data_IF_774639133423
#
_entry.id   IF_774639133423
#
_cell.length_a   1.000
_cell.length_b   1.000
_cell.length_c   1.000
_cell.angle_alpha   90.00
_cell.angle_beta   90.00
_cell.angle_gamma   90.00
#
_symmetry.space_group_name_H-M   'P 1'
#
loop_
_entity.id
_entity.type
_entity.pdbx_description
1 polymer ?
#
# COMPACT_ATOMS: atom_id res chain seq x y z
N UNK A 1 -41.99 37.90 69.34
CA UNK A 1 -41.34 37.12 69.86
C UNK A 1 -41.30 35.60 70.11
N UNK A 2 -40.80 34.61 69.28
CA UNK A 2 -41.33 33.28 69.27
C UNK A 2 -40.85 32.70 70.28
N UNK A 3 -41.63 31.84 70.84
CA UNK A 3 -41.37 30.91 72.25
C UNK A 3 -41.26 29.78 71.52
N UNK A 4 -39.50 29.44 71.76
CA UNK A 4 -38.95 27.98 70.72
C UNK A 4 -39.42 27.19 72.27
N UNK A 5 -39.93 26.38 71.57
CA UNK A 5 -40.49 24.99 72.35
C UNK A 5 -39.18 24.29 72.60
N UNK A 6 -38.85 24.35 73.76
CA UNK A 6 -37.26 23.32 74.21
C UNK A 6 -37.65 22.14 74.30
N UNK A 7 -38.81 21.61 73.96
CA UNK A 7 -39.01 20.17 73.93
C UNK A 7 -38.95 19.72 72.54
N UNK A 8 -39.36 20.20 71.16
CA UNK A 8 -38.42 20.12 70.28
C UNK A 8 -36.96 20.16 70.09
N UNK A 9 -36.18 20.96 70.52
CA UNK A 9 -35.12 20.89 70.77
C UNK A 9 -34.02 19.95 71.40
N UNK A 10 -34.94 19.38 72.29
CA UNK A 10 -34.28 18.74 73.50
C UNK A 10 -34.62 17.09 72.48
N UNK A 11 -35.50 16.64 71.96
CA UNK A 11 -35.83 15.55 70.93
C UNK A 11 -35.00 15.59 69.90
N UNK A 12 -34.57 16.71 69.11
CA UNK A 12 -33.55 16.95 68.23
C UNK A 12 -32.38 16.26 68.44
N UNK A 13 -31.69 17.06 69.90
CA UNK A 13 -30.41 16.22 70.16
C UNK A 13 -30.60 15.04 70.53
N UNK A 14 -31.45 14.84 71.22
CA UNK A 14 -31.62 13.43 71.21
C UNK A 14 -31.62 12.19 70.31
N UNK A 15 -32.25 12.48 68.99
CA UNK A 15 -31.97 11.76 67.86
C UNK A 15 -31.06 12.05 67.55
N UNK A 16 -30.16 13.22 67.42
CA UNK A 16 -28.77 13.30 66.65
C UNK A 16 -27.74 12.12 67.53
N UNK A 17 -27.79 12.19 69.10
CA UNK A 17 -26.75 11.30 69.90
C UNK A 17 -26.87 9.70 69.36
N UNK A 18 -28.38 9.61 69.41
CA UNK A 18 -28.78 7.94 68.92
C UNK A 18 -27.99 8.13 67.44
N UNK A 19 -28.30 8.72 66.09
CA UNK A 19 -27.42 8.47 65.09
C UNK A 19 -26.09 8.18 65.22
N UNK A 20 -25.31 9.28 66.29
CA UNK A 20 -23.90 9.08 66.15
C UNK A 20 -23.46 7.92 67.02
N UNK A 21 -24.10 7.86 67.99
CA UNK A 21 -24.20 6.56 68.86
C UNK A 21 -23.91 5.13 67.58
N UNK A 22 -25.09 4.96 67.26
CA UNK A 22 -25.53 4.06 65.99
C UNK A 22 -24.07 4.00 65.25
N UNK A 23 -23.77 5.55 64.92
CA UNK A 23 -22.66 5.50 63.95
C UNK A 23 -20.95 4.68 64.20
N UNK A 24 -21.04 4.67 65.51
CA UNK A 24 -20.49 3.73 66.88
C UNK A 24 -19.85 2.41 66.47
N UNK A 25 -20.69 2.03 66.54
CA UNK A 25 -20.76 0.66 66.60
C UNK A 25 -20.97 -0.05 65.30
N UNK A 26 -20.65 0.41 64.30
CA UNK A 26 -20.18 -0.16 62.82
C UNK A 26 -18.83 0.04 62.83
N UNK A 27 -18.05 -0.62 63.56
CA UNK A 27 -16.55 -1.26 63.13
C UNK A 27 -17.34 -2.30 62.10
N UNK A 28 -16.47 -2.23 60.99
CA UNK A 28 -16.71 -3.45 59.82
C UNK A 28 -16.04 -4.42 60.95
N UNK A 29 -16.34 -5.21 61.40
CA UNK A 29 -16.40 -6.89 61.62
C UNK A 29 -15.76 -7.36 60.24
N UNK A 30 -14.65 -7.11 60.24
CA UNK A 30 -13.74 -8.22 59.01
C UNK A 30 -14.39 -9.40 59.71
N UNK A 31 -15.50 -10.35 59.60
CA UNK A 31 -15.11 -12.07 59.62
C UNK A 31 -14.51 -12.08 58.75
N UNK A 32 -13.40 -12.30 58.96
CA UNK A 32 -12.34 -13.85 58.64
C UNK A 32 -13.10 -15.16 58.20
N UNK A 33 -14.31 -14.94 57.51
CA UNK A 33 -14.84 -16.58 57.23
C UNK A 33 -13.58 -17.09 56.68
N UNK A 34 -13.37 -18.05 57.77
CA UNK A 34 -12.71 -19.08 57.53
C UNK A 34 -13.06 -19.85 56.38
N UNK A 35 -12.92 -19.01 55.27
CA UNK A 35 -12.30 -19.88 54.07
C UNK A 35 -11.33 -20.62 54.23
N UNK A 36 -10.65 -21.80 54.39
CA UNK A 36 -9.42 -22.33 54.40
C UNK A 36 -9.49 -23.35 52.08
N UNK A 37 -9.99 -22.00 51.46
CA UNK A 37 -9.39 -22.29 50.08
C UNK A 37 -9.37 -21.24 49.55
N UNK A 38 -7.67 -21.04 50.58
CA UNK A 38 -6.78 -20.33 49.92
C UNK A 38 -6.38 -20.80 48.50
N UNK A 39 -7.10 -21.33 47.71
CA UNK A 39 -6.51 -21.37 46.58
C UNK A 39 -5.74 -19.91 46.02
N UNK A 40 -4.57 -19.67 46.19
CA UNK A 40 -3.68 -18.80 45.12
C UNK A 40 -4.66 -18.86 43.80
N UNK A 41 -5.72 -18.08 43.66
CA UNK A 41 -6.05 -17.65 42.18
C UNK A 41 -4.90 -16.34 42.44
N UNK A 42 -3.77 -17.33 42.54
CA UNK A 42 -2.58 -16.53 41.27
C UNK A 42 -3.97 -16.38 39.97
N UNK A 43 -4.04 -15.07 39.56
CA UNK A 43 -4.81 -14.58 38.47
C UNK A 43 -3.63 -14.84 37.24
N UNK A 44 -3.20 -16.35 37.33
CA UNK A 44 -2.54 -16.57 36.07
C UNK A 44 -3.40 -16.21 35.09
N UNK A 45 -2.88 -14.68 34.60
CA UNK A 45 -2.96 -14.33 33.17
C UNK A 45 -1.88 -15.09 33.12
N UNK A 46 -2.37 -16.33 32.22
CA UNK A 46 -1.73 -17.32 31.19
C UNK A 46 -1.88 -16.56 30.36
N UNK A 47 -1.78 -15.13 29.68
CA UNK A 47 -1.48 -14.30 28.69
C UNK A 47 -0.21 -15.78 27.68
N UNK A 48 -1.26 -16.72 26.87
CA UNK A 48 -0.26 -17.73 26.12
C UNK A 48 0.32 -16.70 25.51
N UNK A 49 1.55 -16.41 25.62
CA UNK A 49 2.59 -15.95 24.40
C UNK A 49 2.09 -16.40 23.12
N UNK A 50 2.36 -15.98 22.22
CA UNK A 50 2.27 -16.43 21.16
C UNK A 50 3.45 -16.25 20.70
N UNK A 51 4.58 -17.33 20.02
CA UNK A 51 5.52 -17.54 19.82
C UNK A 51 5.95 -16.88 18.25
N UNK A 52 7.02 -16.75 18.54
CA UNK A 52 7.93 -16.08 16.76
C UNK A 52 7.69 -16.73 15.97
N UNK A 53 7.26 -16.42 14.97
CA UNK A 53 6.89 -17.39 13.81
C UNK A 53 8.20 -17.73 12.90
N UNK A 54 8.37 -18.93 12.29
CA UNK A 54 9.21 -19.05 11.53
C UNK A 54 9.19 -19.74 10.46
N UNK A 55 9.74 -19.00 9.23
CA UNK A 55 9.35 -19.61 8.20
C UNK A 55 10.36 -20.78 7.45
N UNK A 56 10.26 -21.55 7.51
CA UNK A 56 10.95 -22.95 7.00
C UNK A 56 11.51 -23.03 5.56
N UNK A 57 10.28 -22.79 5.08
CA UNK A 57 10.04 -23.25 3.02
C UNK A 57 8.83 -22.68 2.58
N UNK A 58 8.51 -22.15 1.37
CA UNK A 58 7.32 -22.16 0.69
C UNK A 58 7.03 -23.01 -0.34
N UNK A 59 6.15 -23.45 -0.67
CA UNK A 59 5.59 -24.15 -1.89
C UNK A 59 4.21 -23.80 -2.35
N UNK A 60 4.36 -23.82 -3.72
CA UNK A 60 5.52 -23.22 -4.40
C UNK A 60 6.50 -21.92 -3.55
N UNK A 61 7.69 -22.24 -4.49
CA UNK A 61 8.58 -20.73 -4.45
C UNK A 61 8.76 -20.19 -5.50
N UNK A 62 8.46 -20.44 -6.56
CA UNK A 62 8.42 -19.40 -7.53
C UNK A 62 7.21 -19.98 -8.84
N UNK A 63 6.68 -19.63 -9.12
CA UNK A 63 5.81 -19.19 -10.60
C UNK A 63 5.49 -18.48 -11.37
N UNK A 64 5.28 -18.76 -12.52
CA UNK A 64 4.95 -17.97 -13.76
C UNK A 64 3.98 -17.06 -13.23
N UNK A 65 3.47 -15.65 -14.36
CA UNK A 65 2.66 -15.04 -14.21
C UNK A 65 1.15 -15.42 -13.96
N UNK A 66 0.04 -15.32 -13.34
CA UNK A 66 -0.91 -16.05 -13.16
C UNK A 66 -1.93 -14.36 -13.51
N UNK A 67 -2.94 -15.31 -13.75
CA UNK A 67 -4.57 -14.12 -14.19
C UNK A 67 -5.06 -14.01 -12.97
N UNK A 68 -5.23 -15.01 -12.13
CA UNK A 68 -6.40 -14.73 -11.19
C UNK A 68 -5.42 -14.33 -9.73
N UNK A 69 -5.67 -15.72 -9.08
CA UNK A 69 -5.28 -16.24 -7.54
C UNK A 69 -4.71 -17.60 -7.78
N UNK A 70 -3.66 -17.55 -6.85
CA UNK A 70 -3.11 -19.41 -6.62
C UNK A 70 -2.80 -19.10 -4.92
N UNK A 71 -2.77 -20.67 -4.66
CA UNK A 71 -2.95 -20.81 -3.05
C UNK A 71 -1.53 -21.50 -2.91
N UNK A 72 -0.53 -20.97 -1.75
CA UNK A 72 0.68 -21.48 -1.96
C UNK A 72 1.06 -21.90 -0.09
N UNK A 73 1.47 -22.86 -0.31
CA UNK A 73 1.99 -23.54 1.30
C UNK A 73 2.89 -22.76 1.93
N UNK A 74 3.18 -22.11 3.14
CA UNK A 74 4.04 -22.05 3.85
C UNK A 74 4.22 -22.96 5.01
N UNK A 75 5.58 -23.32 4.84
CA UNK A 75 5.78 -24.27 5.67
C UNK A 75 7.18 -23.62 7.28
N UNK A 76 7.29 -24.33 8.13
CA UNK A 76 7.47 -23.59 9.28
C UNK A 76 7.00 -23.84 10.64
N UNK A 77 7.43 -22.75 12.20
CA UNK A 77 6.69 -23.29 13.23
C UNK A 77 6.75 -22.08 14.15
N UNK A 78 5.90 -22.39 14.64
CA UNK A 78 5.19 -21.29 15.94
C UNK A 78 4.06 -20.59 15.28
N UNK A 79 3.46 -21.14 14.36
CA UNK A 79 2.29 -20.03 13.70
C UNK A 79 1.59 -20.55 14.61
N UNK A 80 0.40 -19.71 14.59
CA UNK A 80 -0.78 -19.94 15.56
C UNK A 80 -2.20 -19.35 14.76
N UNK A 81 -3.65 -19.44 15.03
CA UNK A 81 -4.60 -19.07 14.35
C UNK A 81 -5.21 -17.86 13.94
N UNK A 82 -4.17 -16.84 14.47
CA UNK A 82 -4.18 -15.38 13.97
C UNK A 82 -2.70 -14.98 13.24
N UNK A 83 -1.92 -15.90 12.76
CA UNK A 83 -0.64 -15.41 12.47
C UNK A 83 -1.81 -14.72 10.80
N UNK A 84 -0.68 -13.69 10.13
CA UNK A 84 -1.16 -13.30 8.84
C UNK A 84 0.32 -13.19 8.40
N UNK A 85 0.26 -13.61 7.04
CA UNK A 85 1.56 -13.54 6.24
C UNK A 85 0.88 -12.31 5.37
N UNK A 86 2.39 -11.81 5.35
CA UNK A 86 2.51 -10.73 4.59
C UNK A 86 3.37 -10.08 3.64
N UNK A 87 2.65 -9.45 2.70
CA UNK A 87 3.82 -9.08 1.31
C UNK A 87 4.52 -8.15 1.44
N UNK A 88 5.62 -7.43 1.93
CA UNK A 88 6.43 -6.52 1.75
C UNK A 88 5.29 -5.37 2.84
N UNK A 89 4.91 -5.86 3.89
CA UNK A 89 4.24 -5.32 4.76
C UNK A 89 2.42 -5.40 4.59
N UNK A 90 2.23 -5.87 3.48
CA UNK A 90 0.66 -5.96 3.12
C UNK A 90 -0.33 -7.56 3.69
N UNK A 91 -1.45 -7.30 4.55
CA UNK A 91 -1.74 -8.26 4.91
C UNK A 91 -2.11 -9.12 3.41
N UNK A 92 -1.91 -10.13 3.38
CA UNK A 92 -2.45 -11.75 2.64
C UNK A 92 -3.75 -12.69 3.20
N UNK A 93 -4.88 -13.45 2.43
CA UNK A 93 -5.82 -13.55 2.93
C UNK A 93 -4.52 -15.23 3.36
N UNK A 94 -4.87 -15.45 4.77
CA UNK A 94 -4.16 -16.79 5.40
C UNK A 94 -4.84 -17.75 5.94
N UNK A 95 -4.67 -18.61 5.77
CA UNK A 95 -5.64 -20.09 6.82
C UNK A 95 -4.40 -20.67 7.51
N UNK A 96 -4.77 -20.55 8.82
CA UNK A 96 -3.91 -21.31 9.56
C UNK A 96 -4.67 -22.45 9.03
N UNK A 97 -3.84 -24.01 9.17
CA UNK A 97 -3.96 -25.26 9.19
C UNK A 97 -3.43 -25.79 10.71
N UNK A 98 -1.65 -25.64 10.48
CA UNK A 98 -1.46 -26.31 12.10
C UNK A 98 -0.25 -25.26 12.77
N UNK A 99 0.30 -25.49 13.63
CA UNK A 99 1.49 -24.69 13.91
C UNK A 99 2.79 -24.50 13.03
N UNK A 100 2.70 -25.12 12.09
CA UNK A 100 4.05 -25.60 11.09
C UNK A 100 2.92 -25.35 9.30
N UNK A 101 1.89 -24.99 9.26
CA UNK A 101 1.51 -25.15 7.96
C UNK A 101 0.45 -23.53 7.98
N UNK A 102 1.00 -22.76 6.83
CA UNK A 102 -0.49 -22.20 6.60
C UNK A 102 -0.45 -21.78 5.05
N UNK A 103 -1.35 -21.46 4.44
CA UNK A 103 -2.18 -21.11 3.16
C UNK A 103 -2.54 -20.18 3.09
N UNK A 104 -1.59 -19.31 1.78
CA UNK A 104 -2.26 -18.03 1.81
C UNK A 104 -2.37 -17.96 0.36
N UNK A 105 -2.94 -16.92 -0.13
CA UNK A 105 -3.50 -16.51 -1.61
C UNK A 105 -2.70 -15.56 -1.64
N UNK A 106 -1.99 -15.83 -2.97
CA UNK A 106 -1.31 -14.70 -3.94
C UNK A 106 -2.29 -14.34 -5.34
N UNK A 107 -2.23 -13.23 -5.26
CA UNK A 107 -3.33 -12.23 -6.43
C UNK A 107 -2.54 -11.93 -7.31
N UNK A 108 -3.08 -12.04 -9.04
CA UNK A 108 -2.44 -11.50 -10.15
C UNK A 108 -1.74 -10.09 -10.01
N UNK A 109 -2.24 -8.87 -8.91
CA UNK A 109 -2.21 -7.94 -8.56
C UNK A 109 -0.48 -7.87 -7.86
N UNK A 110 -0.35 -9.04 -7.30
CA UNK A 110 0.93 -9.06 -6.21
C UNK A 110 2.15 -9.01 -6.87
N UNK A 111 2.19 -9.73 -8.40
CA UNK A 111 3.20 -9.50 -9.35
C UNK A 111 3.30 -8.62 -10.91
N UNK A 112 2.11 -7.29 -10.09
CA UNK A 112 2.82 -6.29 -11.34
C UNK A 112 3.88 -5.97 -10.84
N UNK A 113 4.77 -5.66 -12.02
CA UNK A 113 6.27 -4.91 -12.20
C UNK A 113 7.14 -5.34 -11.29
N UNK A 114 6.66 -6.76 -10.95
CA UNK A 114 7.78 -7.27 -9.93
C UNK A 114 8.11 -8.81 -10.51
N UNK A 115 9.59 -8.79 -9.93
CA UNK A 115 10.21 -10.29 -10.61
C UNK A 115 10.87 -11.42 -9.44
N UNK A 116 10.26 -10.32 -8.34
CA UNK A 116 10.66 -10.82 -6.93
C UNK A 116 9.41 -10.41 -5.51
N UNK A 117 9.32 -11.10 -4.22
CA UNK A 117 8.91 -9.95 -2.83
C UNK A 117 9.12 -11.00 -2.16
N UNK A 118 8.99 -10.74 -1.03
CA UNK A 118 9.41 -11.41 -0.08
C UNK A 118 7.93 -11.67 1.03
N UNK A 119 8.24 -12.67 1.54
CA UNK A 119 6.69 -13.02 2.41
C UNK A 119 7.43 -13.25 3.81
N UNK A 120 6.30 -12.46 4.63
CA UNK A 120 6.87 -12.98 5.99
C UNK A 120 5.63 -13.57 7.43
N UNK A 121 5.70 -13.81 7.98
CA UNK A 121 4.51 -13.74 8.58
C UNK A 121 5.03 -13.27 9.98
N UNK A 122 3.14 -13.06 10.36
CA UNK A 122 3.26 -12.08 11.91
C UNK A 122 2.29 -12.68 12.71
N UNK A 123 2.54 -12.80 13.87
CA UNK A 123 1.91 -13.26 14.98
C UNK A 123 1.74 -12.14 15.98
N UNK A 124 0.21 -11.77 16.34
CA UNK A 124 0.24 -10.71 17.30
C UNK A 124 0.37 -10.81 18.94
N UNK A 125 0.47 -9.61 19.42
CA UNK A 125 0.85 -9.37 20.52
C UNK A 125 -0.06 -9.95 21.78
N UNK A 126 0.32 -10.66 22.57
CA UNK A 126 1.44 -10.80 23.66
C UNK A 126 2.35 -11.89 22.87
N UNK A 127 3.82 -11.35 23.11
CA UNK A 127 4.87 -12.06 22.74
C UNK A 127 4.96 -12.03 20.80
N UNK A 128 4.23 -12.59 20.35
CA UNK A 128 4.35 -12.96 18.61
C UNK A 128 5.67 -12.09 18.15
N UNK A 129 5.04 -11.37 17.12
CA UNK A 129 6.07 -10.31 16.03
C UNK A 129 6.06 -10.85 14.46
N UNK A 130 7.41 -10.67 13.95
CA UNK A 130 7.50 -10.91 12.20
C UNK A 130 8.48 -12.50 12.23
N UNK A 131 8.42 -13.15 11.59
CA UNK A 131 9.13 -14.14 10.99
C UNK A 131 10.26 -13.51 10.04
N UNK A 132 11.12 -14.83 9.89
CA UNK A 132 12.24 -14.22 8.97
C UNK A 132 12.01 -14.30 7.57
N UNK A 133 11.90 -13.17 6.45
CA UNK A 133 11.71 -12.64 5.31
C UNK A 133 12.09 -14.33 4.27
N UNK A 134 11.51 -14.71 3.44
CA UNK A 134 11.36 -15.65 2.64
C UNK A 134 10.89 -15.17 1.15
N UNK A 135 12.15 -15.35 0.51
CA UNK A 135 11.95 -15.02 -0.83
C UNK A 135 11.13 -15.71 -1.93
N UNK A 136 10.40 -15.29 -2.60
CA UNK A 136 9.28 -15.70 -3.59
C UNK A 136 9.45 -14.90 -4.78
N UNK A 137 9.89 -15.95 -6.03
CA UNK A 137 10.09 -15.21 -7.43
C UNK A 137 9.19 -15.96 -8.29
N UNK A 138 9.08 -14.64 -9.12
CA UNK A 138 8.15 -14.77 -10.20
C UNK A 138 8.67 -15.29 -11.30
N UNK A 139 8.42 -16.03 -12.46
CA UNK A 139 9.17 -16.39 -13.32
C UNK A 139 8.64 -15.29 -14.83
N UNK A 140 9.71 -14.62 -15.13
CA UNK A 140 8.79 -14.23 -16.41
C UNK A 140 9.04 -15.54 -17.65
N UNK A 141 8.15 -15.78 -18.32
CA UNK A 141 8.68 -16.45 -19.78
C UNK A 141 8.98 -15.13 -20.51
N UNK A 142 10.32 -15.32 -21.00
CA UNK A 142 10.92 -13.40 -21.58
C UNK A 142 10.10 -13.41 -23.20
N UNK A 143 9.13 -13.38 -23.11
CA UNK A 143 8.02 -13.62 -24.16
C UNK A 143 7.86 -11.65 -23.98
N UNK A 144 8.64 -11.11 -24.07
CA UNK A 144 8.30 -9.32 -24.69
C UNK A 144 7.25 -9.29 -25.32
N UNK A 145 6.07 -8.67 -24.26
CA UNK A 145 4.94 -8.41 -24.84
C UNK A 145 5.13 -6.70 -25.39
N UNK A 146 5.54 -6.73 -26.44
CA UNK A 146 4.87 -5.15 -27.00
C UNK A 146 3.85 -5.35 -26.87
N UNK A 147 3.29 -3.86 -26.58
CA UNK A 147 1.76 -3.63 -25.80
C UNK A 147 1.34 -3.48 -27.03
N UNK A 148 0.56 -3.80 -27.80
CA UNK A 148 -0.30 -3.57 -29.12
C UNK A 148 -1.64 -3.41 -28.30
N UNK A 149 -0.77 -1.87 -28.64
CA UNK A 149 -2.67 -1.13 -28.30
C UNK A 149 -3.16 -1.16 -29.53
N UNK A 150 -4.82 -1.95 -29.25
CA UNK A 150 -5.74 -1.68 -29.89
C UNK A 150 -6.15 -0.23 -30.73
N UNK A 151 -5.99 -0.79 -32.05
CA UNK A 151 -6.37 0.18 -33.32
C UNK A 151 -7.55 -0.93 -34.01
N UNK A 152 -8.84 -0.54 -33.62
CA UNK A 152 -9.88 -0.65 -34.83
C UNK A 152 -9.42 -1.06 -35.77
N UNK A 153 -9.70 -2.63 -36.53
CA UNK A 153 -9.82 -2.96 -37.82
C UNK A 153 -11.10 -3.07 -37.86
N UNK A 154 -11.36 -1.97 -38.85
CA UNK A 154 -12.49 -1.97 -40.18
C UNK A 154 -11.79 -2.94 -41.02
N UNK A 155 -13.14 -4.05 -41.64
CA UNK A 155 -13.22 -5.14 -42.25
C UNK A 155 -12.57 -4.80 -43.87
N UNK A 156 -11.82 -4.99 -44.39
CA UNK A 156 -11.37 -5.34 -45.65
C UNK A 156 -11.07 -6.70 -45.99
N UNK A 157 -11.43 -7.82 -46.74
CA UNK A 157 -11.19 -8.95 -46.77
C UNK A 157 -10.37 -8.39 -48.12
N UNK A 158 -9.68 -9.83 -48.48
CA UNK A 158 -8.76 -10.12 -49.49
C UNK A 158 -7.98 -11.81 -49.28
N UNK A 159 -8.57 -12.58 -49.73
CA UNK A 159 -7.71 -14.06 -49.83
C UNK A 159 -6.75 -13.77 -50.77
N UNK A 160 -5.77 -14.61 -51.44
CA UNK A 160 -4.93 -14.67 -52.72
C UNK A 160 -3.97 -15.67 -52.11
N UNK A 161 -4.04 -17.28 -52.10
CA UNK A 161 -3.35 -18.76 -52.54
C UNK A 161 -1.47 -17.89 -52.87
N UNK A 162 -1.02 -19.72 -52.47
CA UNK A 162 0.35 -19.92 -52.99
C UNK A 162 1.30 -19.52 -52.91
N UNK A 163 2.89 -20.10 -52.59
CA UNK A 163 3.23 -21.25 -52.92
C UNK A 163 4.59 -21.49 -52.20
N UNK A 164 4.81 -22.73 -51.94
CA UNK A 164 6.16 -23.68 -52.23
C UNK A 164 7.02 -23.28 -50.61
N UNK A 165 7.59 -24.14 -49.83
CA UNK A 165 8.97 -24.96 -49.73
C UNK A 165 10.12 -24.24 -50.25
N UNK A 166 10.98 -24.16 -49.23
CA UNK A 166 12.09 -25.18 -49.02
C UNK A 166 12.84 -24.69 -47.92
N UNK A 167 13.36 -25.65 -47.53
CA UNK A 167 14.52 -25.76 -46.03
C UNK A 167 15.28 -25.62 -47.50
N UNK A 168 16.20 -25.07 -46.29
CA UNK A 168 17.66 -25.32 -46.53
C UNK A 168 19.04 -24.54 -45.50
N UNK A 169 19.43 -24.87 -44.41
CA UNK A 169 20.18 -24.68 -43.87
C UNK A 169 21.66 -24.76 -44.74
N UNK A 170 21.83 -23.61 -44.72
CA UNK A 170 23.79 -23.54 -45.04
C UNK A 170 23.98 -22.14 -44.46
N UNK A 171 25.04 -22.42 -43.24
CA UNK A 171 26.36 -21.41 -42.83
C UNK A 171 26.71 -20.89 -43.99
N UNK A 172 27.51 -19.79 -44.56
CA UNK A 172 27.87 -19.61 -45.29
C UNK A 172 28.74 -18.39 -45.40
N UNK A 173 29.64 -18.13 -43.59
CA UNK A 173 30.32 -17.14 -43.93
C UNK A 173 31.20 -16.38 -45.56
N UNK A 174 30.82 -15.03 -45.98
CA UNK A 174 31.69 -14.29 -46.94
C UNK A 174 32.03 -12.81 -46.40
N UNK A 175 32.99 -12.75 -45.33
CA UNK A 175 33.31 -11.64 -45.51
C UNK A 175 33.54 -10.65 -47.41
N UNK A 176 33.45 -9.92 -46.94
CA UNK A 176 34.91 -8.72 -47.28
C UNK A 176 34.23 -7.31 -48.58
N UNK A 177 34.05 -6.30 -48.17
CA UNK A 177 34.91 -4.63 -48.18
C UNK A 177 34.10 -4.09 -49.81
N UNK A 178 33.72 -2.87 -49.76
CA UNK A 178 34.22 -1.60 -48.91
C UNK A 178 33.52 -0.33 -49.72
N UNK A 179 33.35 0.65 -48.91
CA UNK A 179 33.33 2.00 -49.61
C UNK A 179 32.08 2.74 -49.95
N UNK A 180 31.34 3.49 -49.03
CA UNK A 180 31.58 4.85 -49.46
C UNK A 180 30.30 5.62 -50.11
N UNK A 181 29.63 6.06 -49.57
CA UNK A 181 28.92 7.48 -50.05
C UNK A 181 28.20 8.07 -51.25
N UNK A 182 27.29 7.90 -51.36
CA UNK A 182 26.49 8.61 -52.16
C UNK A 182 25.51 9.06 -51.77
N UNK A 183 24.63 10.55 -51.72
CA UNK A 183 23.95 11.31 -51.33
C UNK A 183 23.18 11.87 -52.88
N UNK A 184 22.09 11.16 -53.28
CA UNK A 184 21.13 11.78 -54.23
C UNK A 184 19.69 12.20 -54.38
N UNK A 185 19.51 13.45 -53.64
CA UNK A 185 18.56 13.74 -53.30
C UNK A 185 17.72 13.83 -54.27
N UNK A 186 16.56 13.52 -55.07
CA UNK A 186 15.76 13.45 -56.37
C UNK A 186 14.43 13.57 -56.16
N UNK A 187 13.97 15.11 -56.04
CA UNK A 187 12.63 15.84 -55.57
C UNK A 187 12.81 16.41 -56.84
N UNK A 188 11.37 15.73 -57.38
CA UNK A 188 10.71 15.99 -58.83
C UNK A 188 9.19 16.43 -58.61
N UNK A 189 9.08 17.30 -58.67
CA UNK A 189 7.49 17.92 -58.38
C UNK A 189 6.63 17.71 -59.31
N UNK A 190 5.11 17.39 -59.37
CA UNK A 190 4.29 17.84 -60.06
C UNK A 190 3.15 17.90 -59.18
N UNK A 191 2.50 19.41 -59.12
CA UNK A 191 1.46 20.47 -58.88
C UNK A 191 0.30 20.38 -57.82
N UNK A 192 0.61 21.52 -56.90
CA UNK A 192 -0.05 22.86 -56.43
C UNK A 192 -1.83 22.25 -55.75
N UNK A 193 -1.31 22.44 -54.45
CA UNK A 193 -1.94 22.96 -53.68
C UNK A 193 -1.32 23.80 -52.34
N UNK A 194 -1.01 24.73 -52.38
CA UNK A 194 0.07 25.55 -51.17
C UNK A 194 -1.11 25.56 -49.88
N UNK A 195 -1.52 25.06 -49.09
CA UNK A 195 -1.96 25.51 -47.65
C UNK A 195 -0.32 24.93 -46.89
N UNK A 196 0.29 26.32 -46.48
CA UNK A 196 0.98 26.37 -45.17
C UNK A 196 0.00 26.08 -44.18
N UNK A 197 -0.21 24.92 -43.66
CA UNK A 197 -1.26 25.00 -42.53
C UNK A 197 -0.79 23.52 -41.50
N UNK A 198 0.44 24.54 -40.95
CA UNK A 198 0.75 24.52 -39.67
C UNK A 198 1.62 23.50 -39.30
N UNK A 199 3.36 24.51 -38.94
CA UNK A 199 4.03 22.67 -38.47
C UNK A 199 3.49 22.76 -36.79
N UNK A 200 2.03 23.07 -36.79
CA UNK A 200 1.13 23.01 -35.02
C UNK A 200 0.36 21.52 -34.75
N UNK A 201 0.97 21.80 -33.50
CA UNK A 201 -0.01 20.53 -32.79
C UNK A 201 0.06 18.77 -33.30
N UNK A 202 1.35 18.46 -32.68
CA UNK A 202 1.05 16.67 -32.19
C UNK A 202 2.68 16.61 -31.44
N UNK A 203 3.52 17.39 -31.13
CA UNK A 203 5.10 16.86 -30.75
C UNK A 203 5.09 17.72 -29.89
N UNK A 204 4.22 18.38 -29.03
CA UNK A 204 4.75 19.20 -27.76
C UNK A 204 3.98 18.39 -26.02
N UNK A 205 3.47 17.88 -26.66
CA UNK A 205 2.56 17.04 -25.21
C UNK A 205 2.62 15.59 -25.47
N UNK A 206 3.24 14.77 -25.66
CA UNK A 206 2.88 13.58 -26.04
C UNK A 206 1.63 12.54 -25.12
N UNK A 207 1.26 11.72 -26.25
CA UNK A 207 -0.27 11.21 -25.28
C UNK A 207 0.49 9.74 -24.64
N UNK A 208 1.84 9.63 -24.44
CA UNK A 208 2.09 8.85 -22.96
C UNK A 208 2.24 9.75 -21.71
N UNK A 209 0.98 9.71 -21.04
CA UNK A 209 1.14 10.16 -19.60
C UNK A 209 2.62 10.37 -18.97
N UNK A 210 2.71 11.79 -18.84
CA UNK A 210 4.35 12.37 -18.31
C UNK A 210 4.32 11.85 -16.94
N UNK A 211 3.60 11.11 -16.37
CA UNK A 211 3.53 11.09 -15.02
C UNK A 211 4.35 9.11 -14.86
N UNK A 212 5.15 9.04 -14.76
CA UNK A 212 5.57 7.58 -14.49
C UNK A 212 4.57 7.05 -13.02
N UNK A 213 3.56 5.49 -13.55
CA UNK A 213 2.52 5.75 -12.51
C UNK A 213 3.17 4.88 -11.29
N UNK A 214 1.91 5.26 -10.12
CA UNK A 214 1.92 4.08 -9.16
C UNK A 214 2.92 5.31 -7.74
N UNK A 215 3.42 5.00 -7.11
CA UNK A 215 3.93 5.78 -5.90
C UNK A 215 4.77 6.99 -6.22
N UNK A 216 5.35 7.16 -7.61
CA UNK A 216 6.30 8.21 -8.31
C UNK A 216 5.57 9.21 -8.97
N UNK A 217 4.00 8.77 -9.15
CA UNK A 217 2.95 9.28 -9.65
C UNK A 217 2.44 10.46 -8.83
N UNK A 218 2.19 10.16 -7.24
CA UNK A 218 1.37 11.11 -6.53
C UNK A 218 2.56 12.22 -5.70
N UNK A 219 3.70 11.27 -5.74
CA UNK A 219 4.59 12.09 -5.41
C UNK A 219 5.22 13.31 -6.45
N UNK A 220 5.14 12.98 -7.79
CA UNK A 220 5.35 14.31 -8.80
C UNK A 220 4.01 15.53 -8.85
N UNK A 221 2.77 14.67 -8.73
CA UNK A 221 1.27 15.14 -8.35
C UNK A 221 1.38 16.10 -7.66
N UNK A 222 2.15 15.81 -6.19
CA UNK A 222 2.46 16.87 -4.92
C UNK A 222 3.29 18.03 -5.09
N UNK A 223 4.40 17.59 -6.00
CA UNK A 223 5.31 18.69 -6.59
C UNK A 223 4.96 19.75 -7.46
N UNK A 224 3.86 18.89 -8.47
CA UNK A 224 3.39 20.52 -8.90
C UNK A 224 2.57 21.51 -8.47
N UNK A 225 2.00 20.61 -7.49
CA UNK A 225 0.42 21.41 -6.60
C UNK A 225 1.47 22.39 -5.90
N UNK A 226 2.80 22.05 -5.45
CA UNK A 226 3.24 23.46 -4.63
C UNK A 226 3.84 24.25 -5.83
N UNK A 227 4.49 23.80 -6.82
CA UNK A 227 4.69 24.51 -7.79
C UNK A 227 3.86 26.05 -7.84
N UNK A 228 2.73 25.09 -8.35
CA UNK A 228 1.43 26.24 -8.22
C UNK A 228 0.81 27.33 -7.42
N UNK A 229 0.95 26.59 -6.19
CA UNK A 229 0.75 27.31 -5.42
C UNK A 229 1.95 28.40 -4.94
N UNK A 230 2.98 28.30 -5.04
CA UNK A 230 4.27 29.13 -5.15
C UNK A 230 4.06 29.72 -6.14
N UNK A 231 4.42 29.41 -7.67
CA UNK A 231 3.95 30.31 -8.55
C UNK A 231 2.96 31.89 -8.15
N UNK A 232 1.70 31.29 -7.91
CA UNK A 232 0.51 32.00 -7.45
C UNK A 232 0.78 33.15 -6.18
N UNK A 233 1.46 32.38 -4.99
CA UNK A 233 2.12 33.46 -4.08
C UNK A 233 3.47 34.67 -4.38
N UNK A 234 3.75 34.10 -5.41
CA UNK A 234 5.08 34.67 -6.37
C UNK A 234 4.51 35.89 -7.40
N UNK A 235 3.83 35.55 -7.91
CA UNK A 235 2.73 36.45 -8.63
C UNK A 235 2.11 37.52 -8.11
N UNK A 236 1.03 37.34 -6.93
CA UNK A 236 0.83 37.92 -6.33
C UNK A 236 0.83 39.13 -5.26
N UNK A 237 2.34 38.76 -5.42
CA UNK A 237 3.17 39.89 -4.16
C UNK A 237 3.42 41.10 -4.81
N UNK A 238 2.31 41.77 -4.47
CA UNK A 238 1.83 42.98 -4.28
C UNK A 238 3.03 44.01 -4.25
N UNK A 239 3.66 44.79 -5.09
CA UNK A 239 4.86 45.54 -4.38
C UNK A 239 3.52 46.96 -4.06
N UNK A 240 3.75 47.18 -2.55
CA UNK A 240 3.41 48.37 -2.00
C UNK A 240 4.05 49.53 -2.71
N UNK A 241 3.71 50.07 -3.44
CA UNK A 241 3.71 51.39 -3.82
C UNK A 241 3.84 52.68 -2.32
N UNK A 242 5.00 53.31 -2.15
CA UNK A 242 4.99 54.25 -1.76
C UNK A 242 5.23 55.14 -2.61
N UNK A 243 3.35 56.22 -2.10
CA UNK A 243 3.34 56.91 -2.56
C UNK A 243 3.87 57.96 -2.31
N UNK A 244 5.11 58.67 -3.10
CA UNK A 244 5.84 59.46 -2.59
C UNK A 244 4.99 60.80 -2.61
N UNK A 245 4.37 61.46 -1.66
CA UNK A 245 3.50 63.01 -2.24
C UNK A 245 4.83 63.89 -1.73
N UNK A 246 4.99 64.84 -2.78
CA UNK A 246 5.56 65.97 -2.52
C UNK A 246 5.48 66.75 -1.64
N UNK A 247 5.92 67.60 -0.57
CA UNK A 247 5.87 68.50 0.44
C UNK A 247 5.93 69.75 -0.27
N UNK A 248 4.18 70.18 -0.71
CA UNK A 248 3.78 71.43 -1.12
C UNK A 248 4.44 72.73 -0.15
N UNK A 249 5.29 73.90 -0.56
CA UNK A 249 6.08 74.52 -0.60
C UNK A 249 4.84 75.50 0.32
N UNK A 250 5.23 76.23 1.53
CA UNK A 250 4.49 77.25 1.93
C UNK A 250 4.58 77.81 2.69
#
# INVERSE_FOLDING_TARGET
>A
MSKINNKLILLSLEILVIIVFSLMFFTPTETKAYNDYAYLRTEINLEAHNPIPNISSIKPNSINIIKSKITITIFGSGFTTDSIVKKNNSNRRTTFIDSKHLLVDIYASDMYNQNEFYLTVFNREPGGGYSNASLFTIKNDTTTTNTTTTTTNTTTINNSSSSNNSNNNSNSNYDNTSNRTEENNNVSASDSNENYGSLTANAFLGSDSFMPTGLVQWIVFVIIILLIIFLWRYVHRSEEKYMGEPLKHA
#
